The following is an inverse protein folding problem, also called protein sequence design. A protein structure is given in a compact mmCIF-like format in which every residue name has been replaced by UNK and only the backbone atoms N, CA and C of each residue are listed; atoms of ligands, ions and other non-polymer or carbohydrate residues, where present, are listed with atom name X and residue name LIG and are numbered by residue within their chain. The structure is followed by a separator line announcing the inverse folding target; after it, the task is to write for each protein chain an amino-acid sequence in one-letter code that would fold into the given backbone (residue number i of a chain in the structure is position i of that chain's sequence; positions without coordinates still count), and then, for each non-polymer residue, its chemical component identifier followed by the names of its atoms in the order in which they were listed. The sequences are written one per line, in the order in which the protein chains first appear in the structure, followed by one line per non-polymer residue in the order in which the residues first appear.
data_IF_471208390067
#
_entry.id   IF_471208390067
#
_cell.length_a   1.000
_cell.length_b   1.000
_cell.length_c   1.000
_cell.angle_alpha   90.00
_cell.angle_beta   90.00
_cell.angle_gamma   90.00
#
_symmetry.space_group_name_H-M   'P 1'
#
loop_
_entity.id
_entity.type
_entity.pdbx_description
1 polymer ?
#
# COMPACT_ATOMS: atom_id res chain seq x y z
N UNK A 1 18.41 -2.29 -19.99
CA UNK A 1 18.27 -1.01 -20.08
C UNK A 1 16.58 -0.73 -21.20
N UNK A 2 16.70 -1.75 -22.48
CA UNK A 2 15.87 -1.39 -23.45
C UNK A 2 14.23 -1.53 -22.68
N UNK A 3 14.04 -2.87 -21.78
CA UNK A 3 12.61 -3.03 -20.97
C UNK A 3 12.35 -2.16 -20.13
N UNK A 4 13.03 -1.63 -19.16
CA UNK A 4 12.49 -0.25 -18.81
C UNK A 4 12.22 1.04 -19.50
N UNK A 5 13.04 1.12 -20.56
CA UNK A 5 12.53 2.32 -21.27
C UNK A 5 10.83 2.22 -21.87
N UNK A 6 10.66 0.45 -22.93
CA UNK A 6 9.50 0.57 -22.88
C UNK A 6 8.29 0.27 -22.19
N UNK A 7 8.38 0.13 -21.02
CA UNK A 7 7.52 0.39 -19.55
C UNK A 7 7.22 1.21 -19.66
N UNK A 8 8.12 2.46 -19.26
CA UNK A 8 7.84 3.53 -19.28
C UNK A 8 7.11 4.45 -20.23
N UNK A 9 7.45 3.95 -21.80
CA UNK A 9 6.87 4.56 -22.92
C UNK A 9 4.91 3.88 -23.18
N UNK A 10 5.10 2.67 -22.46
CA UNK A 10 3.68 1.93 -22.45
C UNK A 10 3.05 3.16 -21.67
N UNK A 11 3.28 3.18 -20.05
CA UNK A 11 2.85 4.02 -19.39
C UNK A 11 2.50 5.28 -19.70
N UNK A 12 3.53 6.04 -20.11
CA UNK A 12 3.21 7.35 -20.91
C UNK A 12 1.82 7.28 -22.24
N UNK A 13 1.90 6.00 -23.20
CA UNK A 13 0.99 6.16 -23.94
C UNK A 13 -0.54 6.03 -23.47
N UNK A 14 -0.17 5.34 -22.09
CA UNK A 14 -1.19 4.65 -21.25
C UNK A 14 -2.40 6.03 -20.32
N UNK A 15 -1.34 6.70 -20.45
CA UNK A 15 -1.95 8.00 -19.61
C UNK A 15 -2.25 8.78 -20.45
N UNK A 16 -1.89 9.19 -22.00
CA UNK A 16 -2.71 9.51 -22.69
C UNK A 16 -3.94 9.09 -23.64
N UNK A 17 -3.80 8.13 -23.35
CA UNK A 17 -5.31 7.35 -23.34
C UNK A 17 -6.76 7.63 -22.55
N UNK A 18 -6.23 8.67 -21.75
CA UNK A 18 -6.98 9.09 -20.44
C UNK A 18 -7.62 10.42 -20.86
N UNK A 19 -9.22 10.88 -21.00
CA UNK A 19 -9.02 12.25 -21.45
C UNK A 19 -8.39 12.92 -19.99
N UNK A 20 -8.54 14.12 -20.34
CA UNK A 20 -8.29 14.84 -19.04
C UNK A 20 -9.22 15.04 -18.15
N UNK A 21 -10.80 14.71 -17.98
CA UNK A 21 -11.79 14.84 -17.24
C UNK A 21 -11.69 13.24 -16.77
N UNK A 22 -11.01 12.07 -17.15
CA UNK A 22 -10.96 10.88 -16.69
C UNK A 22 -9.80 11.31 -15.28
N UNK A 23 -9.18 11.62 -15.84
CA UNK A 23 -7.59 11.57 -15.07
C UNK A 23 -8.37 12.94 -13.76
N UNK A 24 -8.63 13.57 -13.73
CA UNK A 24 -9.57 14.59 -12.48
C UNK A 24 -10.29 13.72 -11.69
N UNK A 25 -11.11 12.58 -12.24
CA UNK A 25 -12.17 11.96 -11.79
C UNK A 25 -11.81 11.13 -11.20
N UNK A 26 -10.71 10.07 -11.70
CA UNK A 26 -9.60 9.35 -10.47
C UNK A 26 -8.80 10.01 -9.45
N UNK A 27 -8.56 10.79 -9.54
CA UNK A 27 -7.59 12.18 -9.09
C UNK A 27 -8.52 12.33 -7.42
N UNK A 28 -9.77 12.64 -8.17
CA UNK A 28 -10.65 13.51 -6.82
C UNK A 28 -11.07 12.19 -6.12
N UNK A 29 -11.87 11.19 -6.50
CA UNK A 29 -11.83 10.26 -6.09
C UNK A 29 -10.85 9.22 -5.19
N UNK A 30 -10.11 8.99 -5.54
CA UNK A 30 -8.67 8.91 -4.75
C UNK A 30 -8.33 9.92 -3.57
N UNK A 31 -8.19 10.89 -3.97
CA UNK A 31 -8.03 12.06 -2.82
C UNK A 31 -9.23 12.11 -1.68
N UNK A 32 -10.48 11.70 -2.25
CA UNK A 32 -11.93 11.73 -1.59
C UNK A 32 -11.20 10.84 -0.55
N UNK A 33 -11.24 9.94 -0.63
CA UNK A 33 -11.08 8.13 -0.29
C UNK A 33 -9.85 8.19 0.79
N UNK A 34 -8.49 8.90 0.43
CA UNK A 34 -7.62 9.08 1.38
C UNK A 34 -7.70 10.37 2.34
N UNK A 35 -8.60 11.38 2.29
CA UNK A 35 -9.32 12.10 2.83
C UNK A 35 -10.07 11.48 3.78
N UNK A 36 -11.02 10.91 3.29
CA UNK A 36 -11.96 10.50 4.36
C UNK A 36 -11.62 9.63 5.41
N UNK A 37 -10.48 8.42 4.91
CA UNK A 37 -10.04 7.20 5.92
C UNK A 37 -8.73 8.33 6.75
N UNK A 38 -7.49 9.53 6.05
CA UNK A 38 -6.74 9.83 6.86
C UNK A 38 -7.48 10.99 7.53
N UNK A 39 -8.81 11.50 7.75
CA UNK A 39 -9.12 12.19 8.40
C UNK A 39 -9.88 11.42 9.51
N UNK A 40 -10.19 10.17 9.49
CA UNK A 40 -10.62 9.46 10.81
C UNK A 40 -9.49 8.24 11.61
N UNK A 41 -8.47 8.33 10.82
CA UNK A 41 -7.00 7.97 11.60
C UNK A 41 -6.72 9.21 12.14
N UNK A 42 -6.48 11.03 11.54
CA UNK A 42 -5.83 11.58 12.51
C UNK A 42 -6.55 12.18 12.98
N UNK A 43 -8.04 12.26 13.12
CA UNK A 43 -9.20 13.15 14.36
C UNK A 43 -9.60 11.89 15.39
N UNK A 44 -9.86 10.30 14.67
CA UNK A 44 -9.84 9.54 16.09
C UNK A 44 -8.18 9.90 16.94
N UNK A 45 -8.65 9.80 18.60
CA UNK A 45 -7.94 9.56 19.01
C UNK A 45 -7.26 8.11 19.69
N UNK A 46 -7.75 7.35 18.66
CA UNK A 46 -7.04 5.59 18.79
C UNK A 46 -6.68 5.62 17.19
N UNK A 47 -5.53 4.55 17.12
CA UNK A 47 -5.05 4.65 15.43
C UNK A 47 -6.28 3.23 15.08
N UNK A 48 -6.56 3.80 13.94
CA UNK A 48 -7.83 3.22 13.03
C UNK A 48 -7.60 1.58 12.73
N UNK A 49 -6.10 1.32 12.78
CA UNK A 49 -5.57 -0.63 12.07
C UNK A 49 -5.37 -1.32 13.49
N UNK A 50 -5.34 -0.25 14.79
CA UNK A 50 -4.97 -0.85 15.64
C UNK A 50 -5.86 -1.96 16.91
N UNK A 51 -6.03 -2.76 16.29
CA UNK A 51 -6.93 -3.85 16.57
C UNK A 51 -6.56 -5.22 16.44
N UNK A 52 -7.21 -6.04 17.57
CA UNK A 52 -6.88 -7.47 16.92
C UNK A 52 -5.08 -7.67 16.99
N UNK A 53 -4.70 -8.76 16.02
CA UNK A 53 -3.22 -8.91 16.19
C UNK A 53 -2.36 -7.69 15.61
N UNK A 54 -2.77 -6.30 15.45
CA UNK A 54 -2.22 -5.37 14.96
C UNK A 54 -1.60 -4.88 16.61
N UNK A 55 -2.67 -4.66 17.51
CA UNK A 55 -2.49 -4.55 18.84
C UNK A 55 -1.67 -5.47 19.45
N UNK A 56 -2.12 -6.57 19.42
CA UNK A 56 -1.37 -7.75 20.85
C UNK A 56 0.11 -7.96 20.20
N UNK A 57 0.05 -7.74 18.65
CA UNK A 57 1.68 -9.04 18.40
C UNK A 57 2.26 -7.65 17.70
N UNK A 58 1.83 -7.39 16.69
CA UNK A 58 2.51 -6.57 15.26
C UNK A 58 3.03 -4.69 16.42
N UNK A 59 2.46 -4.41 16.76
CA UNK A 59 2.53 -2.50 17.90
C UNK A 59 4.04 -3.08 18.50
N UNK A 60 3.81 -4.19 19.36
CA UNK A 60 5.15 -4.57 20.58
C UNK A 60 6.42 -5.11 19.61
N UNK A 61 5.82 -5.28 18.52
CA UNK A 61 7.42 -5.94 17.29
C UNK A 61 8.15 -4.52 16.81
N UNK A 62 7.11 -3.55 16.27
CA UNK A 62 7.31 -2.25 15.88
C UNK A 62 7.98 -1.00 16.88
N UNK A 63 7.45 -1.30 18.07
CA UNK A 63 8.07 -0.71 19.14
C UNK A 63 9.70 -1.23 19.40
N UNK A 64 9.50 -2.76 19.98
CA UNK A 64 11.20 -3.14 19.80
C UNK A 64 12.02 -2.73 18.40
N UNK A 65 11.65 -3.06 17.18
CA UNK A 65 12.17 -2.23 16.04
C UNK A 65 12.52 -0.57 16.47
N UNK A 66 11.37 -0.02 16.60
CA UNK A 66 12.06 1.14 16.48
C UNK A 66 12.89 1.76 18.16
N UNK A 67 12.41 1.07 19.20
CA UNK A 67 13.48 0.92 20.48
C UNK A 67 15.01 0.84 19.70
N UNK A 68 15.49 -0.22 19.10
CA UNK A 68 16.84 -0.36 18.36
C UNK A 68 17.04 0.43 17.85
N UNK A 69 16.65 1.30 16.86
CA UNK A 69 17.05 1.84 16.15
C UNK A 69 17.30 3.47 16.70
N UNK A 70 16.20 3.97 17.67
CA UNK A 70 16.31 5.03 18.24
C UNK A 70 17.69 5.13 19.34
N UNK A 71 18.10 3.84 19.38
CA UNK A 71 19.52 3.80 20.26
C UNK A 71 20.44 3.06 19.50
N UNK A 72 20.38 3.36 18.06
CA UNK A 72 21.23 3.36 16.91
C UNK A 72 21.85 1.62 17.12
N UNK A 73 21.29 1.00 17.47
CA UNK A 73 21.29 -0.39 16.71
C UNK A 73 20.37 -1.01 15.93
N UNK A 74 20.84 -2.04 15.33
CA UNK A 74 20.01 -2.80 14.17
C UNK A 74 19.28 -4.06 15.10
N UNK A 75 18.13 -3.71 14.88
CA UNK A 75 17.22 -4.38 15.27
C UNK A 75 16.75 -6.27 15.04
N UNK A 76 17.96 -7.13 15.49
CA UNK A 76 18.67 -8.01 15.24
C UNK A 76 17.53 -9.51 15.71
N UNK A 77 17.49 -8.91 17.51
CA UNK A 77 17.28 -9.90 18.61
C UNK A 77 16.07 -8.87 19.11
N UNK A 78 14.92 -10.07 19.69
CA UNK A 78 13.81 -9.61 20.46
C UNK A 78 14.27 -10.61 21.52
N UNK A 79 14.09 -9.75 22.93
CA UNK A 79 14.00 -10.98 24.22
C UNK A 79 12.51 -11.70 24.24
N UNK A 80 11.48 -10.69 23.90
CA UNK A 80 10.43 -10.64 24.37
C UNK A 80 9.19 -11.49 24.06
N UNK A 81 9.84 -12.74 23.19
CA UNK A 81 9.28 -13.45 22.32
C UNK A 81 9.71 -14.84 22.57
N UNK A 82 8.81 -15.55 23.87
CA UNK A 82 9.46 -17.13 23.88
C UNK A 82 10.66 -17.00 24.35
N UNK A 83 11.72 -16.36 24.77
CA UNK A 83 12.88 -16.93 25.47
C UNK A 83 13.59 -15.92 24.45
N UNK A 84 13.46 -15.89 23.09
CA UNK A 84 13.86 -14.33 21.91
C UNK A 84 13.86 -15.30 20.77
N UNK A 85 13.27 -14.00 19.49
CA UNK A 85 13.17 -14.32 18.99
C UNK A 85 14.42 -13.31 17.73
N UNK A 86 14.29 -13.82 16.23
CA UNK A 86 15.09 -12.82 15.45
C UNK A 86 14.09 -12.18 14.68
N UNK A 87 14.01 -10.82 14.92
CA UNK A 87 13.58 -9.71 14.57
C UNK A 87 13.73 -9.78 12.82
N UNK A 88 15.07 -9.64 12.57
CA UNK A 88 15.55 -9.29 11.10
C UNK A 88 15.01 -10.85 10.29
N UNK A 89 14.68 -12.11 10.95
CA UNK A 89 14.00 -13.05 10.60
C UNK A 89 12.43 -13.03 10.28
N UNK A 90 11.99 -12.47 11.10
CA UNK A 90 10.48 -12.05 11.48
C UNK A 90 10.00 -11.34 10.43
N UNK A 91 8.95 -11.48 9.40
CA UNK A 91 8.39 -11.09 8.13
C UNK A 91 7.38 -10.11 8.83
N UNK A 92 6.61 -9.99 9.83
CA UNK A 92 5.89 -9.13 10.63
C UNK A 92 6.64 -7.90 10.71
N UNK A 93 7.74 -8.02 11.73
CA UNK A 93 8.94 -6.64 12.01
C UNK A 93 9.32 -6.34 10.64
N UNK A 94 8.82 -6.22 9.45
CA UNK A 94 9.24 -5.93 8.58
C UNK A 94 10.60 -4.60 8.50
N UNK A 95 11.55 -4.98 8.72
CA UNK A 95 13.12 -4.15 9.06
C UNK A 95 13.60 -3.81 7.63
N UNK A 96 13.78 -4.71 6.62
CA UNK A 96 13.78 -4.67 5.26
C UNK A 96 11.98 -4.01 4.18
N UNK A 97 11.23 -3.33 4.91
CA UNK A 97 10.23 -3.10 4.39
C UNK A 97 10.04 -1.82 4.09
N UNK A 98 10.71 -1.11 2.56
CA UNK A 98 10.57 0.46 3.24
C UNK A 98 9.40 0.99 3.82
N UNK A 99 8.12 1.08 3.52
CA UNK A 99 7.30 1.68 4.04
C UNK A 99 7.09 1.76 5.84
N UNK A 100 7.61 0.87 5.89
CA UNK A 100 7.82 0.34 7.47
C UNK A 100 8.97 1.23 8.52
N UNK A 101 10.01 2.11 7.36
CA UNK A 101 10.86 3.32 7.74
C UNK A 101 10.55 4.67 8.01
N UNK A 102 9.09 4.83 7.39
CA UNK A 102 8.36 6.38 8.06
C UNK A 102 8.63 6.58 9.47
N UNK A 103 8.88 5.93 10.13
CA UNK A 103 8.39 6.14 11.33
C UNK A 103 9.90 6.47 12.56
N UNK A 104 10.86 6.40 11.31
CA UNK A 104 11.81 6.43 11.94
C UNK A 104 12.22 7.69 10.92
N UNK A 105 12.17 8.08 10.44
CA UNK A 105 12.10 9.35 9.28
C UNK A 105 11.52 10.32 9.55
N UNK A 106 9.90 9.98 10.27
CA UNK A 106 9.29 11.35 10.54
C UNK A 106 8.91 11.01 12.00
N UNK A 107 8.56 12.15 12.68
CA UNK A 107 8.43 12.23 14.03
C UNK A 107 6.85 11.86 14.40
N UNK A 108 6.14 10.51 14.05
CA UNK A 108 4.75 10.35 14.08
C UNK A 108 5.53 8.90 15.22
N UNK A 109 4.12 8.86 16.01
CA UNK A 109 3.79 7.80 17.10
C UNK A 109 4.06 6.56 16.49
N UNK A 110 4.71 5.18 16.92
CA UNK A 110 4.89 3.60 16.31
C UNK A 110 3.59 3.07 16.39
N UNK A 111 2.51 3.37 17.48
CA UNK A 111 0.88 2.90 16.83
C UNK A 111 0.12 3.53 15.46
N UNK A 112 0.52 4.68 15.30
CA UNK A 112 -0.07 4.66 13.89
C UNK A 112 0.89 4.43 12.42
N UNK A 113 1.91 4.17 12.85
CA UNK A 113 2.70 3.60 11.69
C UNK A 113 2.14 2.46 10.75
N UNK A 114 1.18 1.54 11.23
CA UNK A 114 -0.01 0.49 9.96
C UNK A 114 -0.47 1.69 9.58
N UNK A 115 -1.15 2.93 10.09
CA UNK A 115 -2.22 3.62 10.04
C UNK A 115 -1.74 4.28 8.38
N UNK A 116 -0.55 4.67 8.29
CA UNK A 116 0.24 5.20 7.01
C UNK A 116 1.00 4.47 6.19
N UNK A 117 1.17 3.13 6.69
CA UNK A 117 0.99 2.28 5.76
C UNK A 117 -0.32 1.84 4.91
N UNK A 118 -1.46 1.56 6.00
CA UNK A 118 -2.60 1.54 5.40
C UNK A 118 -2.77 2.72 3.92
N UNK A 119 -2.68 4.38 4.49
CA UNK A 119 -3.07 5.00 3.43
C UNK A 119 -2.13 4.78 2.43
N UNK A 120 -1.20 4.67 2.40
CA UNK A 120 -0.15 4.07 1.43
C UNK A 120 -0.51 2.95 0.22
N UNK A 121 -0.45 1.98 0.90
CA UNK A 121 -1.73 0.86 0.61
C UNK A 121 -2.91 0.83 -0.27
N UNK A 122 -3.68 1.97 0.44
CA UNK A 122 -5.13 2.29 -0.42
C UNK A 122 -4.74 3.20 -1.49
N UNK A 123 -3.70 4.28 -1.60
CA UNK A 123 -3.07 4.67 -2.76
C UNK A 123 -2.86 4.02 -3.93
N UNK A 124 -1.82 2.90 -3.41
CA UNK A 124 -1.19 1.85 -4.63
C UNK A 124 -2.03 1.06 -5.30
N UNK A 125 -3.23 0.57 -4.48
CA UNK A 125 -4.49 -0.55 -4.63
C UNK A 125 -5.61 -0.11 -5.80
N UNK A 126 -5.82 1.48 -5.10
CA UNK A 126 -6.87 2.16 -6.10
C UNK A 126 -6.07 2.00 -7.14
N UNK A 127 -5.05 2.79 -7.34
CA UNK A 127 -4.32 3.21 -8.74
C UNK A 127 -3.56 1.97 -9.81
N UNK A 128 -3.45 0.79 -8.72
CA UNK A 128 -3.44 -0.36 -9.26
C UNK A 128 -4.47 -1.00 -10.37
N UNK A 129 -5.44 -1.00 -9.22
CA UNK A 129 -6.85 -1.77 -9.93
C UNK A 129 -7.68 -0.58 -10.93
N UNK A 130 -7.16 0.77 -10.87
CA UNK A 130 -7.68 1.31 -11.64
C UNK A 130 -6.98 1.20 -13.14
N UNK A 131 -5.62 1.19 -13.19
CA UNK A 131 -4.81 0.57 -14.36
C UNK A 131 -5.45 -0.40 -15.29
N UNK A 132 -5.20 -1.87 -13.93
CA UNK A 132 -5.69 -3.09 -14.58
C UNK A 132 -6.82 -2.97 -15.67
N UNK A 133 -7.93 -2.68 -15.05
CA UNK A 133 -9.35 -2.64 -15.36
C UNK A 133 -8.75 -1.45 -16.84
N UNK A 134 -8.19 -0.06 -16.99
CA UNK A 134 -7.76 0.59 -18.40
C UNK A 134 -7.30 -0.85 -18.88
N UNK A 135 -6.32 -1.46 -18.67
CA UNK A 135 -5.87 -2.16 -19.85
C UNK A 135 -6.44 -3.56 -19.91
N UNK A 136 -7.57 -3.87 -19.27
CA UNK A 136 -8.57 -4.86 -19.95
C UNK A 136 -8.96 -4.10 -20.83
N UNK A 137 -9.42 -2.29 -21.30
CA UNK A 137 -10.07 -2.00 -22.08
C UNK A 137 -11.36 -1.79 -21.60
N UNK A 138 -11.93 -1.69 -20.32
CA UNK A 138 -12.75 -1.13 -19.90
C UNK A 138 -12.57 0.54 -19.63
N UNK A 139 -13.78 1.24 -19.88
CA UNK A 139 -14.51 2.53 -19.80
C UNK A 139 -13.23 3.54 -18.68
N UNK A 140 -13.60 4.69 -18.80
CA UNK A 140 -12.75 5.46 -17.27
C UNK A 140 -14.13 5.45 -15.91
N UNK A 141 -14.96 5.38 -16.78
CA UNK A 141 -16.36 5.11 -15.06
C UNK A 141 -16.60 3.96 -14.31
N UNK A 142 -16.31 2.83 -15.14
CA UNK A 142 -16.39 1.34 -14.71
C UNK A 142 -14.88 1.24 -13.87
N UNK A 143 -13.75 1.49 -14.51
CA UNK A 143 -12.64 1.36 -13.79
C UNK A 143 -12.48 2.12 -12.51
N UNK A 144 -13.07 3.55 -12.75
CA UNK A 144 -13.01 4.18 -11.44
C UNK A 144 -14.40 3.62 -10.24
N UNK A 145 -15.08 3.10 -10.63
CA UNK A 145 -16.52 2.25 -9.76
C UNK A 145 -15.56 0.79 -9.42
N UNK A 146 -14.52 0.16 -10.70
CA UNK A 146 -13.85 -0.91 -9.76
C UNK A 146 -12.68 -0.97 -8.86
N UNK A 147 -12.25 0.44 -8.98
CA UNK A 147 -11.16 0.69 -8.34
C UNK A 147 -11.79 1.27 -7.09
N UNK A 148 -12.80 1.63 -7.07
CA UNK A 148 -13.30 1.86 -5.42
C UNK A 148 -14.11 0.83 -4.73
N UNK A 149 -14.59 0.06 -5.67
CA UNK A 149 -14.94 -1.20 -4.45
C UNK A 149 -13.66 -2.14 -4.15
N UNK A 150 -13.01 -2.29 -5.03
CA UNK A 150 -11.78 -2.81 -4.53
C UNK A 150 -11.18 -2.26 -3.39
N UNK A 151 -10.56 -0.98 -3.41
CA UNK A 151 -10.02 -0.02 -2.29
C UNK A 151 -11.40 -0.12 -1.01
N UNK A 152 -12.48 -0.05 -0.73
CA UNK A 152 -13.64 -0.48 0.18
C UNK A 152 -13.59 -1.88 0.37
N UNK A 153 -13.12 -2.64 -0.29
CA UNK A 153 -13.56 -4.36 0.51
C UNK A 153 -12.60 -4.57 1.50
N UNK A 154 -13.38 -5.83 2.23
CA UNK A 154 -12.69 -6.24 3.48
C UNK A 154 -11.70 -6.94 3.12
N UNK A 155 -10.86 -7.16 2.03
CA UNK A 155 -9.80 -8.00 1.66
C UNK A 155 -8.67 -7.07 1.49
N UNK A 156 -8.78 -5.49 1.15
CA UNK A 156 -7.96 -4.42 1.00
C UNK A 156 -7.86 -4.03 2.34
N UNK A 157 -8.49 -4.07 3.28
CA UNK A 157 -8.70 -3.88 4.42
C UNK A 157 -7.67 -4.77 5.62
N UNK A 158 -8.22 -6.04 5.19
CA UNK A 158 -7.91 -7.22 6.05
C UNK A 158 -5.62 -6.96 5.57
N UNK A 159 -5.77 -6.95 4.56
CA UNK A 159 -4.12 -6.87 4.32
C UNK A 159 -3.67 -5.87 4.33
N UNK A 160 -4.06 -4.43 3.78
CA UNK A 160 -3.58 -3.48 4.11
C UNK A 160 -3.29 -2.65 5.35
N UNK A 161 -3.84 -3.32 5.95
CA UNK A 161 -3.72 -3.18 7.91
C UNK A 161 -3.01 -4.19 8.74
N UNK A 162 -2.14 -4.62 8.41
CA UNK A 162 -1.32 -5.66 8.29
C UNK A 162 -0.90 -6.90 8.73
N UNK A 163 -1.53 -7.74 8.23
CA UNK A 163 -1.41 -9.19 8.43
C UNK A 163 -0.08 -9.80 7.45
N UNK A 164 0.19 -9.14 6.33
CA UNK A 164 1.34 -10.02 5.53
C UNK A 164 1.93 -8.85 4.47
N UNK A 165 3.36 -8.94 4.75
CA UNK A 165 3.37 -8.13 3.63
C UNK A 165 3.61 -8.08 2.41
N UNK A 166 2.66 -7.29 1.37
CA UNK A 166 2.78 -7.25 -0.10
C UNK A 166 2.28 -8.81 -0.76
N UNK A 167 0.45 -8.74 -0.54
CA UNK A 167 0.12 -9.54 -1.59
C UNK A 167 -0.98 -8.75 -2.40
N UNK A 168 -2.32 -7.85 -1.55
CA UNK A 168 -3.37 -7.66 -2.32
C UNK A 168 -2.69 -6.04 -3.10
N UNK A 169 -1.97 -4.71 -2.18
CA UNK A 169 -1.96 -3.58 -2.90
C UNK A 169 -1.05 -4.11 -4.35
N UNK A 170 0.42 -4.61 -3.96
CA UNK A 170 1.25 -4.88 -5.07
C UNK A 170 0.22 -5.77 -6.67
N UNK A 171 -1.10 -6.80 -6.01
CA UNK A 171 -1.22 -7.44 -6.74
C UNK A 171 -1.97 -6.92 -7.61
N UNK A 172 -2.24 -5.35 -8.11
CA UNK A 172 -3.35 -4.45 -9.11
C UNK A 172 -1.99 -4.46 -9.90
N UNK A 173 -0.77 -4.01 -9.06
CA UNK A 173 0.44 -3.65 -9.93
C UNK A 173 1.49 -4.55 -10.33
N UNK A 174 1.25 -5.40 -9.98
CA UNK A 174 1.99 -7.02 -10.34
C UNK A 174 1.21 -7.87 -11.24
N UNK A 175 -0.44 -7.49 -11.14
CA UNK A 175 -0.92 -8.00 -12.71
C UNK A 175 -0.92 -7.24 -13.61
N UNK A 176 -0.52 -6.04 -13.75
CA UNK A 176 -0.47 -5.17 -14.74
C UNK A 176 1.29 -5.66 -15.10
N UNK A 177 2.02 -5.89 -14.45
CA UNK A 177 3.38 -6.61 -15.08
C UNK A 177 2.93 -8.10 -15.46
N UNK A 178 2.30 -8.96 -14.84
CA UNK A 178 1.81 -10.13 -15.21
C UNK A 178 0.91 -9.75 -16.75
N UNK A 179 0.22 -8.76 -17.08
CA UNK A 179 -0.69 -8.65 -18.13
C UNK A 179 0.02 -8.92 -19.39
N UNK A 180 0.14 -9.79 -20.28
CA UNK A 180 0.65 -9.67 -21.59
C UNK A 180 0.94 -8.12 -22.26
N UNK A 181 1.65 -8.14 -23.06
CA UNK A 181 2.02 -6.51 -24.12
C UNK A 181 1.06 -7.16 -24.99
N UNK A 182 0.68 -8.38 -25.29
CA UNK A 182 -0.11 -8.33 -26.73
C UNK A 182 -1.50 -8.16 -26.48
N UNK A 183 -1.91 -8.01 -25.37
CA UNK A 183 -3.03 -7.28 -24.76
C UNK A 183 -3.49 -6.01 -24.59
N UNK A 184 -1.97 -5.45 -24.60
CA UNK A 184 -2.00 -3.81 -24.48
C UNK A 184 -2.37 -3.16 -25.72
N UNK A 185 -2.10 -4.18 -27.09
CA UNK A 185 -2.39 -3.27 -28.19
C UNK A 185 -3.48 -3.58 -28.29
N UNK A 186 -5.04 -3.10 -27.60
CA UNK A 186 -6.55 -2.98 -28.73
C UNK A 186 -6.70 -1.63 -27.97
N UNK A 187 -6.73 -0.30 -28.70
CA UNK A 187 -7.06 -0.38 -30.09
C UNK A 187 -7.71 1.04 -30.62
N UNK A 188 -7.15 0.62 -31.97
CA UNK A 188 -7.64 2.24 -32.55
C UNK A 188 -9.30 2.27 -32.52
#
# INVERSE_FOLDING_TARGET
MSEFTEITDSLKSFLQLSEKHDRLCVATVLVLLLAITGLEIFISGSPYTLCGDNLVQNLPLFSDVARNWANGHLPLWTPYIFGGQSLLANPIAGIFYPPYWLPFLLPVPVERVVDLCFLFHLFIGYRGMYILLRAYGCNALPSVIGATIYSCSGIMHLLGSGCIQMQAAHLGHLLYYMVPTSLLKIQD
#
